data_IF_668854300291
#
_entry.id   IF_668854300291
#
_cell.length_a   1.000
_cell.length_b   1.000
_cell.length_c   1.000
_cell.angle_alpha   90.00
_cell.angle_beta   90.00
_cell.angle_gamma   90.00
#
_symmetry.space_group_name_H-M   'P 1'
#
loop_
_entity.id
_entity.type
_entity.pdbx_description
1 polymer ?
#
# COMPACT_ATOMS: atom_id res chain seq x y z
N UNK A 1 -33.42 19.64 7.00
CA UNK A 1 -32.11 18.78 7.31
C UNK A 1 -30.60 19.43 7.07
N UNK A 2 -29.96 19.13 8.03
CA UNK A 2 -28.73 19.82 8.39
C UNK A 2 -27.82 18.79 7.55
N UNK A 3 -27.24 19.85 6.10
CA UNK A 3 -25.84 19.13 5.87
C UNK A 3 -25.23 18.15 6.51
N UNK A 4 -24.42 17.27 5.95
CA UNK A 4 -23.66 16.56 6.96
C UNK A 4 -22.71 17.02 6.89
N UNK A 5 -21.80 17.62 7.69
CA UNK A 5 -20.85 18.29 7.55
C UNK A 5 -19.40 17.51 7.67
N UNK A 6 -19.04 17.87 6.17
CA UNK A 6 -18.14 16.82 5.67
C UNK A 6 -17.12 16.80 6.84
N UNK A 7 -16.33 15.62 6.99
CA UNK A 7 -15.15 15.33 8.16
C UNK A 7 -14.08 16.13 7.21
N UNK A 8 -13.27 17.18 8.19
CA UNK A 8 -12.09 17.95 8.42
C UNK A 8 -10.79 16.30 7.56
N UNK A 9 -10.96 15.63 8.00
CA UNK A 9 -10.34 14.34 7.67
C UNK A 9 -10.52 14.21 6.02
N UNK A 10 -11.22 14.24 4.99
CA UNK A 10 -11.92 14.16 3.69
C UNK A 10 -11.47 15.51 2.98
N UNK A 11 -11.14 16.62 3.94
CA UNK A 11 -11.08 18.00 3.12
C UNK A 11 -10.01 19.14 3.75
N UNK A 12 -8.86 18.51 3.86
CA UNK A 12 -7.22 19.37 4.07
C UNK A 12 -7.17 20.03 2.92
N UNK A 13 -6.64 21.29 3.48
CA UNK A 13 -6.60 22.83 2.52
C UNK A 13 -4.85 22.91 2.88
N UNK A 14 -4.06 22.51 3.40
CA UNK A 14 -2.93 22.90 3.13
C UNK A 14 -1.77 21.38 2.84
N UNK A 15 -1.16 21.98 1.10
CA UNK A 15 -0.37 20.89 0.51
C UNK A 15 1.03 20.67 1.71
N UNK A 16 1.73 20.01 1.39
CA UNK A 16 2.68 19.85 1.60
C UNK A 16 3.50 21.10 0.92
N UNK A 17 4.97 21.11 1.59
CA UNK A 17 6.05 22.12 1.43
C UNK A 17 6.57 21.86 0.02
N UNK A 18 7.44 20.18 0.36
CA UNK A 18 8.03 19.54 -0.79
C UNK A 18 7.75 18.10 -0.72
N UNK A 19 7.67 17.53 -1.72
CA UNK A 19 7.88 15.76 -2.16
C UNK A 19 8.82 15.38 -1.16
N UNK A 20 8.15 14.53 -0.31
CA UNK A 20 9.22 13.83 0.78
C UNK A 20 10.04 12.64 0.36
N UNK A 21 10.54 12.27 0.97
CA UNK A 21 11.42 10.51 0.71
C UNK A 21 10.62 9.53 0.47
N UNK A 22 10.50 8.40 -0.47
CA UNK A 22 9.45 7.04 -0.69
C UNK A 22 8.64 7.99 -1.40
N UNK A 23 8.15 9.05 -1.15
CA UNK A 23 6.98 9.13 -2.26
C UNK A 23 7.47 8.70 -3.98
N UNK A 24 6.42 8.43 -4.41
CA UNK A 24 6.23 8.28 -6.47
C UNK A 24 4.86 9.48 -6.85
N UNK A 25 5.55 10.36 -7.61
CA UNK A 25 4.41 11.07 -8.22
C UNK A 25 3.35 10.72 -9.29
N UNK A 26 2.28 10.45 -9.12
CA UNK A 26 1.20 10.24 -9.61
C UNK A 26 0.61 11.18 -10.82
N UNK A 27 0.82 12.19 -10.70
CA UNK A 27 0.53 13.18 -11.76
C UNK A 27 1.67 14.60 -11.12
N UNK A 28 1.77 15.53 -11.99
CA UNK A 28 2.26 17.00 -11.71
C UNK A 28 0.79 18.09 -12.65
N UNK A 29 0.57 19.24 -12.33
CA UNK A 29 -0.08 19.71 -12.51
C UNK A 29 -1.76 19.78 -11.72
N UNK A 30 -1.52 19.16 -11.11
CA UNK A 30 -2.64 18.44 -10.14
C UNK A 30 -3.39 19.21 -9.77
N UNK A 31 -4.90 19.21 -9.04
CA UNK A 31 -5.58 19.92 -8.33
C UNK A 31 -6.07 19.20 -7.13
N UNK A 32 -5.87 19.84 -5.82
CA UNK A 32 -6.62 19.57 -4.92
C UNK A 32 -8.08 18.94 -4.91
N UNK A 33 -8.86 19.57 -5.58
CA UNK A 33 -9.61 18.60 -6.11
C UNK A 33 -9.85 16.82 -6.16
N UNK A 34 -8.45 16.98 -6.91
CA UNK A 34 -8.10 15.36 -7.06
C UNK A 34 -7.51 14.75 -6.02
N UNK A 35 -6.86 15.26 -5.15
CA UNK A 35 -6.59 14.93 -3.46
C UNK A 35 -7.80 14.51 -3.28
N UNK A 36 -8.82 15.47 -3.33
CA UNK A 36 -10.13 15.08 -2.70
C UNK A 36 -11.26 13.98 -3.14
N UNK A 37 -10.90 13.74 -4.73
CA UNK A 37 -11.81 13.20 -5.18
C UNK A 37 -11.01 11.54 -4.61
N UNK A 38 -9.83 11.55 -4.88
CA UNK A 38 -9.67 10.00 -3.71
C UNK A 38 -9.73 9.93 -2.62
N UNK A 39 -9.67 11.02 -1.11
CA UNK A 39 -10.41 10.55 0.08
C UNK A 39 -11.68 9.94 -0.43
N UNK A 40 -12.64 11.22 -0.83
CA UNK A 40 -14.07 10.93 -0.68
C UNK A 40 -14.24 9.39 -1.66
N UNK A 41 -13.59 9.38 -2.62
CA UNK A 41 -13.65 8.03 -3.58
C UNK A 41 -13.37 6.75 -2.31
N UNK A 42 -11.99 6.63 -2.20
CA UNK A 42 -11.80 5.69 -0.92
C UNK A 42 -13.13 5.66 0.29
N UNK A 43 -13.78 6.64 1.22
CA UNK A 43 -14.25 6.55 2.14
C UNK A 43 -15.56 5.69 1.66
N UNK A 44 -16.38 6.27 0.45
CA UNK A 44 -17.68 5.64 -0.27
C UNK A 44 -17.41 4.50 -0.54
N UNK A 45 -15.68 3.81 -1.02
CA UNK A 45 -15.69 2.17 -0.75
C UNK A 45 -14.99 1.29 0.60
N UNK A 46 -15.30 1.95 1.42
CA UNK A 46 -15.60 1.83 2.68
C UNK A 46 -14.04 1.65 3.55
N UNK A 47 -13.23 2.69 2.39
CA UNK A 47 -11.50 2.83 3.41
C UNK A 47 -11.22 3.80 4.39
N UNK A 48 -10.44 3.22 5.10
CA UNK A 48 -10.05 4.01 6.33
C UNK A 48 -8.93 4.98 5.95
N UNK A 49 -9.36 6.24 6.34
CA UNK A 49 -8.65 7.44 6.08
C UNK A 49 -8.73 8.00 7.13
N UNK A 50 -7.04 7.72 7.34
CA UNK A 50 -6.11 8.31 8.46
C UNK A 50 -5.05 9.68 8.34
N UNK A 51 -5.10 10.48 9.74
CA UNK A 51 -4.02 11.24 9.39
C UNK A 51 -2.81 10.24 9.58
N UNK A 52 -1.60 11.14 8.48
CA UNK A 52 -0.02 10.59 9.04
C UNK A 52 0.20 11.18 10.58
N UNK A 53 1.44 10.04 11.00
CA UNK A 53 1.38 10.25 12.31
C UNK A 53 2.53 11.50 12.71
N UNK A 54 2.17 12.28 13.29
CA UNK A 54 2.68 13.87 13.30
C UNK A 54 2.59 14.60 12.42
N UNK A 55 1.23 14.26 11.80
CA UNK A 55 0.59 15.50 10.64
C UNK A 55 -0.67 16.25 11.69
N UNK A 56 -0.96 17.31 11.10
CA UNK A 56 -2.08 17.96 11.90
C UNK A 56 -3.06 17.94 10.02
N UNK A 57 -4.45 17.63 10.86
CA UNK A 57 -5.49 17.26 10.02
C UNK A 57 -5.89 18.47 9.49
N UNK A 58 -5.18 19.36 8.59
CA UNK A 58 -5.36 20.49 7.30
C UNK A 58 -4.09 20.36 6.47
N UNK A 59 -3.26 19.14 6.98
CA UNK A 59 -2.29 18.87 5.86
C UNK A 59 -2.59 17.90 4.91
N UNK A 60 -2.57 18.04 3.61
CA UNK A 60 -2.63 17.04 2.39
C UNK A 60 -2.20 15.89 2.26
N UNK A 61 -2.36 15.41 3.80
CA UNK A 61 -1.52 14.18 3.50
C UNK A 61 -2.39 13.10 4.46
N UNK A 62 -2.58 11.79 3.76
CA UNK A 62 -3.66 10.73 3.96
C UNK A 62 -3.35 9.56 4.05
N UNK A 63 -3.69 8.93 4.91
CA UNK A 63 -3.27 7.53 4.99
C UNK A 63 -4.60 7.09 4.47
N UNK A 64 -4.00 5.98 3.16
CA UNK A 64 -5.86 5.09 2.31
C UNK A 64 -5.58 4.02 3.17
N UNK A 65 -6.35 2.91 4.07
CA UNK A 65 -6.72 1.70 4.10
C UNK A 65 -7.71 0.72 4.23
N UNK A 66 -7.87 -0.63 4.25
CA UNK A 66 -8.25 -1.10 4.26
C UNK A 66 -8.93 -1.76 2.75
N UNK A 67 -7.89 -2.04 1.88
CA UNK A 67 -8.13 -2.79 0.50
C UNK A 67 -6.98 -3.81 0.87
N UNK A 68 -7.62 -5.08 0.40
CA UNK A 68 -6.80 -6.18 0.28
C UNK A 68 -6.69 -6.66 -1.12
N UNK A 69 -5.73 -7.40 -1.21
CA UNK A 69 -5.36 -8.21 -2.74
C UNK A 69 -5.39 -9.56 -2.45
N UNK A 70 -6.30 -10.58 -2.80
CA UNK A 70 -6.07 -11.97 -2.71
C UNK A 70 -4.97 -12.67 -4.02
N UNK A 71 -4.21 -13.67 -4.05
CA UNK A 71 -3.64 -14.11 -5.43
C UNK A 71 -2.01 -13.07 -5.57
N UNK A 72 -1.58 -12.79 -4.77
CA UNK A 72 -0.75 -11.27 -4.92
C UNK A 72 0.92 -12.14 -4.65
N UNK A 73 1.22 -13.22 -5.20
CA UNK A 73 2.19 -14.13 -4.51
C UNK A 73 3.05 -13.27 -5.58
N UNK A 74 2.61 -12.67 -6.84
CA UNK A 74 3.43 -12.34 -8.02
C UNK A 74 4.01 -10.32 -7.55
N UNK A 75 3.71 -10.03 -6.66
CA UNK A 75 4.32 -8.77 -5.44
C UNK A 75 5.50 -9.06 -4.76
N UNK A 76 5.34 -10.33 -4.93
CA UNK A 76 6.73 -10.75 -3.61
C UNK A 76 8.12 -10.23 -4.45
N UNK A 77 8.98 -9.56 -3.82
CA UNK A 77 10.54 -9.14 -4.40
C UNK A 77 11.28 -10.43 -3.57
N UNK A 78 11.28 -11.91 -4.61
CA UNK A 78 11.78 -12.80 -4.34
C UNK A 78 13.53 -12.51 -4.02
N UNK A 79 13.98 -11.50 -4.72
CA UNK A 79 15.66 -11.22 -4.54
C UNK A 79 15.81 -11.11 -2.97
N UNK A 80 14.68 -10.19 -2.72
CA UNK A 80 15.27 -10.05 -1.10
C UNK A 80 15.09 -10.69 -0.29
N UNK A 81 13.70 -11.22 -0.74
CA UNK A 81 13.69 -12.64 0.42
C UNK A 81 15.05 -13.37 0.90
N UNK A 82 15.23 -14.00 -1.19
CA UNK A 82 16.57 -14.33 -1.00
C UNK A 82 17.25 -14.34 0.09
N UNK A 83 17.63 -12.76 0.43
CA UNK A 83 18.87 -12.17 0.43
C UNK A 83 18.81 -12.34 2.14
N UNK A 84 17.44 -12.29 2.85
CA UNK A 84 17.43 -12.61 4.29
C UNK A 84 17.22 -14.19 5.06
N UNK A 85 17.20 -14.87 3.66
CA UNK A 85 17.36 -16.17 3.79
C UNK A 85 18.47 -16.91 4.35
N UNK A 86 19.58 -16.05 3.27
CA UNK A 86 21.08 -16.64 3.66
C UNK A 86 21.54 -16.09 5.28
N UNK A 87 20.60 -15.42 5.91
CA UNK A 87 21.07 -15.06 7.25
C UNK A 87 20.54 -15.98 8.32
N UNK A 88 19.44 -16.80 7.65
CA UNK A 88 19.04 -18.12 8.99
C UNK A 88 17.64 -18.21 8.69
N UNK A 89 16.87 -18.66 8.72
CA UNK A 89 15.66 -18.53 8.68
C UNK A 89 15.04 -19.82 9.23
N UNK A 90 14.05 -20.13 9.96
CA UNK A 90 13.26 -21.29 9.99
C UNK A 90 12.77 -22.15 8.64
N UNK A 91 12.83 -23.47 8.28
CA UNK A 91 13.05 -24.34 7.18
C UNK A 91 11.75 -24.42 6.93
N UNK A 92 11.08 -23.66 5.33
CA UNK A 92 9.97 -24.35 4.96
C UNK A 92 10.32 -24.49 3.65
N UNK A 93 9.37 -25.43 3.25
CA UNK A 93 9.08 -26.04 1.55
C UNK A 93 9.85 -24.96 0.15
N UNK A 94 8.82 -24.35 0.72
CA UNK A 94 8.51 -23.24 -0.23
C UNK A 94 9.96 -21.78 -0.14
N UNK A 95 10.46 -22.22 0.99
CA UNK A 95 11.55 -20.91 1.17
C UNK A 95 12.76 -21.97 0.52
N UNK A 96 12.69 -23.12 0.85
CA UNK A 96 13.83 -24.01 0.14
C UNK A 96 14.10 -24.08 -1.07
N UNK A 97 12.55 -24.03 -1.74
CA UNK A 97 12.89 -24.13 -3.07
C UNK A 97 13.25 -23.10 -3.52
N UNK A 98 12.61 -21.78 -3.05
CA UNK A 98 13.37 -20.38 -3.63
C UNK A 98 14.89 -20.44 -2.98
N UNK A 99 15.48 -20.84 -2.33
CA UNK A 99 17.12 -21.06 -2.53
C UNK A 99 17.85 -21.87 -3.17
N UNK A 100 17.25 -22.90 -3.98
CA UNK A 100 17.12 -23.68 -5.38
C UNK A 100 16.94 -23.14 -6.33
N UNK A 101 16.57 -21.68 -6.54
CA UNK A 101 16.29 -20.81 -7.69
C UNK A 101 14.65 -20.77 -7.97
N UNK A 102 13.99 -21.67 -7.54
CA UNK A 102 12.94 -21.64 -7.73
C UNK A 102 11.86 -20.84 -7.12
N UNK A 103 11.25 -19.80 -7.50
CA UNK A 103 10.36 -18.97 -6.23
C UNK A 103 9.04 -19.60 -6.49
N UNK A 104 8.42 -20.22 -7.58
CA UNK A 104 7.19 -20.82 -7.84
C UNK A 104 6.70 -21.42 -6.49
N UNK A 105 6.83 -22.18 -5.84
CA UNK A 105 6.37 -22.59 -4.37
C UNK A 105 5.47 -21.51 -3.44
N UNK A 106 6.97 -20.47 -3.31
CA UNK A 106 6.69 -19.23 -2.30
C UNK A 106 5.51 -18.53 -3.03
N UNK A 107 5.27 -17.91 -4.51
CA UNK A 107 4.70 -17.33 -5.03
C UNK A 107 2.60 -18.04 -5.11
N UNK A 108 2.91 -19.48 -4.97
CA UNK A 108 1.57 -20.17 -4.86
C UNK A 108 1.02 -20.19 -3.38
N UNK A 109 1.95 -20.19 -2.66
CA UNK A 109 1.85 -20.29 -1.05
C UNK A 109 1.55 -19.05 -0.58
N UNK A 110 2.25 -17.73 -1.13
CA UNK A 110 1.20 -16.55 -0.99
C UNK A 110 0.27 -16.37 -1.61
N UNK A 111 -0.34 -16.43 -2.75
CA UNK A 111 -1.37 -16.78 -3.85
C UNK A 111 -2.77 -17.46 -2.91
N UNK A 112 -2.02 -18.21 -2.11
CA UNK A 112 -3.37 -19.28 -1.52
C UNK A 112 -3.73 -19.35 -0.37
N UNK A 113 -2.80 -18.07 0.65
CA UNK A 113 -2.57 -18.69 2.09
C UNK A 113 -2.34 -16.89 2.48
N UNK A 114 -1.98 -16.17 2.01
CA UNK A 114 -2.11 -14.88 2.11
C UNK A 114 -2.93 -13.73 0.96
N UNK A 115 -2.91 -12.59 1.53
CA UNK A 115 -3.34 -11.67 1.00
C UNK A 115 -2.26 -10.36 1.13
N UNK A 116 -2.49 -9.33 -0.22
CA UNK A 116 -0.98 -8.41 -0.05
C UNK A 116 -2.42 -7.49 0.41
N UNK A 117 -1.96 -6.92 1.54
CA UNK A 117 -2.84 -5.68 2.13
C UNK A 117 -2.14 -4.16 1.62
N UNK A 118 -2.78 -3.41 1.02
CA UNK A 118 -2.84 -2.50 0.23
C UNK A 118 -2.83 -1.07 0.97
N UNK A 119 -1.88 -0.51 1.88
CA UNK A 119 -1.98 0.85 2.07
C UNK A 119 -1.11 1.94 1.42
N UNK A 120 -1.69 3.09 1.39
CA UNK A 120 -1.12 4.12 0.34
C UNK A 120 -1.63 5.15 1.05
N UNK A 121 -0.57 6.26 1.21
CA UNK A 121 -0.03 7.23 1.73
C UNK A 121 -0.46 8.35 0.94
N UNK A 122 -1.12 9.06 0.62
CA UNK A 122 -1.58 9.99 -0.86
C UNK A 122 -1.48 11.53 0.00
N UNK A 123 -0.70 12.43 -0.92
CA UNK A 123 -0.94 13.35 -0.84
C UNK A 123 -0.61 14.56 -1.65
N UNK A 124 -0.52 15.87 -1.41
CA UNK A 124 -1.05 16.88 -2.54
C UNK A 124 0.45 17.74 -2.03
N UNK A 125 1.38 18.59 -2.90
CA UNK A 125 2.39 19.31 -2.49
C UNK A 125 1.83 20.86 -3.09
N UNK A 126 2.57 21.75 -2.75
CA UNK A 126 2.63 23.53 -2.92
C UNK A 126 3.04 23.46 -4.37
N UNK A 127 3.83 22.14 -4.64
CA UNK A 127 4.60 22.33 -6.56
C UNK A 127 2.72 21.92 -7.51
N UNK A 128 2.05 21.40 -6.97
CA UNK A 128 0.43 20.91 -7.39
C UNK A 128 0.82 19.47 -7.98
N UNK A 129 1.99 18.57 -7.19
CA UNK A 129 2.09 17.46 -7.71
C UNK A 129 0.90 16.62 -6.49
N UNK A 130 0.66 15.63 -7.13
CA UNK A 130 -0.04 14.61 -6.50
C UNK A 130 0.67 13.36 -6.47
N UNK A 131 1.17 12.89 -4.85
CA UNK A 131 2.32 12.04 -4.65
C UNK A 131 1.44 10.67 -4.14
N UNK A 132 2.51 9.93 -4.04
CA UNK A 132 1.87 8.54 -3.04
C UNK A 132 3.06 7.85 -2.72
N UNK A 133 2.63 7.14 -1.61
CA UNK A 133 3.68 6.21 -0.85
C UNK A 133 2.86 5.13 -0.57
N UNK A 134 3.44 4.02 -1.20
CA UNK A 134 2.69 2.47 -0.90
C UNK A 134 3.16 1.97 0.76
N UNK A 135 2.34 1.21 0.94
CA UNK A 135 2.77 0.61 2.35
C UNK A 135 2.32 -1.00 2.35
N UNK A 136 3.07 -1.45 1.13
CA UNK A 136 2.21 -3.25 1.44
C UNK A 136 2.72 -3.90 1.82
N UNK A 137 1.62 -5.04 2.68
CA UNK A 137 2.37 -5.89 3.59
C UNK A 137 2.08 -7.41 2.98
N UNK A 138 2.16 -8.67 2.99
CA UNK A 138 1.72 -9.53 2.97
C UNK A 138 1.36 -10.09 4.12
N UNK A 139 -0.12 -10.34 4.27
CA UNK A 139 -0.77 -10.75 5.83
C UNK A 139 -1.79 -12.12 5.63
N UNK A 140 -1.49 -12.92 6.61
CA UNK A 140 -2.33 -14.66 6.53
C UNK A 140 -3.58 -13.95 6.06
N UNK A 141 -4.60 -14.94 5.56
CA UNK A 141 -5.93 -15.05 5.37
C UNK A 141 -6.64 -14.41 6.92
N UNK A 142 -7.51 -14.05 6.89
CA UNK A 142 -8.47 -14.10 8.49
C UNK A 142 -8.91 -15.56 8.13
N UNK A 143 -8.32 -16.05 9.66
CA UNK A 143 -8.99 -17.21 10.36
C UNK A 143 -7.66 -17.93 9.87
N UNK A 144 -7.04 -18.05 9.26
CA UNK A 144 -5.82 -18.85 8.73
C UNK A 144 -4.67 -18.58 10.24
N UNK A 145 -3.30 -19.83 9.99
CA UNK A 145 -2.49 -19.44 10.91
C UNK A 145 -1.44 -19.03 9.92
N UNK A 146 -0.36 -18.65 10.69
CA UNK A 146 0.48 -18.24 9.02
C UNK A 146 1.38 -19.53 9.53
N UNK A 147 1.47 -19.94 7.68
CA UNK A 147 2.46 -20.91 7.58
C UNK A 147 4.09 -20.27 6.79
N UNK A 148 4.14 -18.86 7.06
CA UNK A 148 5.50 -18.96 7.27
C UNK A 148 5.83 -18.18 8.58
N UNK A 149 7.03 -18.10 8.83
CA UNK A 149 7.49 -17.59 10.28
C UNK A 149 7.16 -16.09 10.20
N UNK A 150 6.49 -15.31 11.27
CA UNK A 150 6.35 -14.19 11.49
C UNK A 150 7.57 -13.16 11.20
N UNK A 151 9.05 -13.49 11.25
CA UNK A 151 9.90 -12.60 11.35
C UNK A 151 10.40 -12.58 9.63
N UNK A 152 10.12 -13.58 8.84
CA UNK A 152 10.62 -13.34 7.84
C UNK A 152 10.04 -12.41 7.52
N UNK A 153 11.24 -11.00 6.68
CA UNK A 153 10.51 -10.22 5.80
C UNK A 153 9.44 -10.77 4.62
N UNK A 154 8.20 -10.05 4.17
CA UNK A 154 7.72 -10.54 3.05
C UNK A 154 7.69 -9.03 1.97
N UNK A 155 8.48 -8.75 1.68
CA UNK A 155 8.88 -7.17 0.96
C UNK A 155 7.76 -7.50 -0.46
N UNK A 156 6.97 -6.49 -0.67
CA UNK A 156 6.60 -6.53 -1.87
C UNK A 156 7.95 -5.78 -2.62
N UNK A 157 7.68 -6.12 -4.51
CA UNK A 157 8.91 -5.32 -5.38
C UNK A 157 8.08 -4.52 -5.76
N UNK A 158 9.56 -3.24 -6.11
CA UNK A 158 9.15 -2.20 -6.60
C UNK A 158 8.00 -2.44 -7.85
N UNK A 159 6.87 -1.17 -7.27
CA UNK A 159 6.21 -1.24 -8.31
C UNK A 159 6.26 0.26 -9.31
N UNK A 160 5.88 -0.66 -10.45
CA UNK A 160 6.37 1.01 -11.10
C UNK A 160 4.88 1.92 -11.34
N UNK A 161 5.14 3.49 -11.68
CA UNK A 161 4.03 4.45 -11.12
C UNK A 161 2.64 3.90 -11.94
N UNK A 162 2.60 3.82 -12.93
CA UNK A 162 1.34 3.32 -13.82
C UNK A 162 0.37 2.24 -13.23
N UNK A 163 1.03 1.11 -12.65
CA UNK A 163 0.85 -0.14 -11.53
C UNK A 163 0.26 0.37 -10.64
N UNK A 164 0.88 1.19 -9.38
CA UNK A 164 0.63 1.87 -8.68
C UNK A 164 -0.48 2.72 -8.38
N UNK A 165 -0.62 3.36 -9.72
CA UNK A 165 -2.05 4.37 -10.08
C UNK A 165 -3.28 3.34 -10.12
N UNK A 166 -2.89 1.99 -11.11
CA UNK A 166 -4.05 1.26 -11.00
C UNK A 166 -4.62 0.76 -9.43
N UNK A 167 -3.21 0.14 -8.61
CA UNK A 167 -4.15 -0.53 -7.14
C UNK A 167 -4.55 0.74 -6.82
N UNK A 168 -4.13 2.29 -6.57
CA UNK A 168 -4.51 2.86 -6.39
C UNK A 168 -6.41 2.79 -6.65
N UNK A 169 -6.29 3.10 -7.71
CA UNK A 169 -7.43 3.58 -8.77
C UNK A 169 -8.84 2.59 -8.21
N UNK A 170 -8.00 1.12 -7.88
CA UNK A 170 -8.34 -0.13 -7.83
C UNK A 170 -9.76 0.17 -6.54
N UNK A 171 -8.50 0.47 -5.28
CA UNK A 171 -8.52 0.65 -3.63
C UNK A 171 -10.04 1.39 -3.58
N UNK A 172 -10.03 2.71 -4.48
CA UNK A 172 -10.98 3.92 -4.13
C UNK A 172 -12.18 3.57 -5.22
N UNK A 173 -12.13 2.28 -5.94
CA UNK A 173 -13.20 2.09 -6.78
C UNK A 173 -13.40 3.46 -7.83
N UNK A 174 -12.14 4.16 -8.39
CA UNK A 174 -12.15 4.78 -9.44
C UNK A 174 -11.63 4.16 -10.88
#
# INVERSE_FOLDING_TARGET
MSAPRSSPLLRPTEPLPTKPGGYLGLATYSSLGRFWTYLGAAARAGRDIGVVRGDDERVCRRRIAGYTLPGAGVFLDEARVLAELEDGLAPHPALLALLGGDGGPLRELLGARYLLRLNFVLAFTRQRDLIVRPEFKFVPRPGEAAELSGDLPLPARRIARDELRFLLDRACEL
#
